data_IF_260766077627
#
_entry.id   IF_260766077627
#
_cell.length_a   1.000
_cell.length_b   1.000
_cell.length_c   1.000
_cell.angle_alpha   90.00
_cell.angle_beta   90.00
_cell.angle_gamma   90.00
#
_symmetry.space_group_name_H-M   'P 1'
#
loop_
_entity.id
_entity.type
_entity.pdbx_description
1 polymer ?
#
# COMPACT_ATOMS: atom_id res chain seq x y z
N UNK A 1 -4.23 52.43 -81.99
CA UNK A 1 -3.43 52.97 -81.23
C UNK A 1 -3.31 52.88 -79.53
N UNK A 2 -2.63 52.79 -78.66
CA UNK A 2 -1.83 51.50 -77.84
C UNK A 2 -2.53 53.05 -76.61
N UNK A 3 -2.36 51.80 -75.52
CA UNK A 3 -2.20 52.55 -73.49
C UNK A 3 -1.81 50.96 -72.85
N UNK A 4 -0.39 51.41 -72.62
CA UNK A 4 0.33 50.38 -71.73
C UNK A 4 -0.28 51.19 -70.27
N UNK A 5 0.13 49.95 -69.27
CA UNK A 5 0.92 50.33 -67.78
C UNK A 5 0.20 49.85 -66.44
N UNK A 6 0.94 49.03 -66.17
CA UNK A 6 0.81 49.40 -64.45
C UNK A 6 0.35 48.67 -63.09
N UNK A 7 -0.31 47.70 -63.49
CA UNK A 7 -0.92 47.05 -62.15
C UNK A 7 -0.76 46.10 -61.54
N UNK A 8 0.86 45.29 -62.00
CA UNK A 8 1.15 43.98 -61.94
C UNK A 8 2.27 44.15 -60.73
N UNK A 9 2.86 45.34 -60.56
CA UNK A 9 4.30 45.22 -59.87
C UNK A 9 4.14 45.68 -58.03
N UNK A 10 2.48 46.32 -57.89
CA UNK A 10 2.41 46.51 -56.69
C UNK A 10 1.37 45.51 -55.55
N UNK A 11 0.52 44.71 -55.98
CA UNK A 11 0.41 43.49 -55.23
C UNK A 11 1.73 42.83 -54.60
N UNK A 12 2.63 42.30 -55.08
CA UNK A 12 3.89 41.96 -54.90
C UNK A 12 4.46 42.55 -53.79
N UNK A 13 4.81 43.97 -53.87
CA UNK A 13 5.17 44.26 -52.63
C UNK A 13 4.60 44.49 -50.97
N UNK A 14 3.26 44.85 -51.28
CA UNK A 14 2.47 45.02 -50.24
C UNK A 14 2.41 43.58 -49.40
N UNK A 15 2.45 42.23 -50.11
CA UNK A 15 2.64 41.17 -49.55
C UNK A 15 3.77 41.02 -48.50
N UNK A 16 5.01 41.47 -49.22
CA UNK A 16 6.13 41.42 -48.61
C UNK A 16 6.65 41.98 -47.27
N UNK A 17 5.67 43.37 -47.29
CA UNK A 17 6.13 44.33 -46.12
C UNK A 17 4.73 43.51 -44.94
N UNK A 18 3.49 43.01 -45.56
CA UNK A 18 2.85 42.56 -44.36
C UNK A 18 3.45 41.03 -43.72
N UNK A 19 4.16 40.33 -44.48
CA UNK A 19 5.23 39.25 -43.93
C UNK A 19 6.03 40.21 -43.20
N UNK A 20 7.17 40.56 -43.11
CA UNK A 20 7.87 41.16 -42.83
C UNK A 20 7.17 42.07 -41.21
N UNK A 21 6.10 42.76 -41.31
CA UNK A 21 5.52 43.30 -40.28
C UNK A 21 5.06 41.89 -38.73
N UNK A 22 4.71 40.95 -39.35
CA UNK A 22 3.81 39.98 -39.11
C UNK A 22 5.34 38.94 -38.43
N UNK A 23 6.11 38.57 -39.06
CA UNK A 23 7.55 38.29 -38.35
C UNK A 23 7.73 39.38 -37.06
N UNK A 24 7.96 40.46 -37.04
CA UNK A 24 8.55 41.52 -35.88
C UNK A 24 7.65 41.35 -35.06
N UNK A 25 6.23 41.38 -35.19
CA UNK A 25 5.08 40.85 -33.73
C UNK A 25 5.60 39.43 -33.42
N UNK A 26 5.83 38.99 -34.60
CA UNK A 26 6.45 37.57 -33.69
C UNK A 26 7.27 37.31 -32.49
N UNK A 27 8.57 37.98 -33.39
CA UNK A 27 10.27 38.06 -32.47
C UNK A 27 9.54 39.05 -31.20
N UNK A 28 8.68 40.35 -31.23
CA UNK A 28 8.60 40.90 -30.10
C UNK A 28 7.60 40.58 -28.70
N UNK A 29 6.56 39.19 -29.70
CA UNK A 29 6.21 38.46 -28.52
C UNK A 29 6.53 37.40 -27.44
N UNK A 30 7.38 36.70 -29.00
CA UNK A 30 8.26 36.05 -28.23
C UNK A 30 9.61 36.41 -27.00
N UNK A 31 9.95 37.85 -27.11
CA UNK A 31 10.47 38.28 -26.47
C UNK A 31 10.17 38.38 -25.57
N UNK A 32 9.17 39.29 -25.31
CA UNK A 32 7.63 39.81 -24.30
C UNK A 32 8.21 38.40 -23.41
N UNK A 33 7.31 37.48 -23.65
CA UNK A 33 7.33 35.94 -23.00
C UNK A 33 8.61 35.79 -22.58
N UNK A 34 9.84 35.81 -22.75
CA UNK A 34 11.34 35.14 -22.14
C UNK A 34 12.08 36.39 -21.37
N UNK A 35 11.19 37.52 -21.30
CA UNK A 35 11.23 38.39 -19.83
C UNK A 35 10.29 38.63 -18.61
N UNK A 36 9.01 37.69 -19.49
CA UNK A 36 8.36 37.40 -18.46
C UNK A 36 8.47 36.30 -17.51
N UNK A 37 9.70 35.82 -17.37
CA UNK A 37 9.67 34.17 -16.44
C UNK A 37 9.55 34.88 -15.23
N UNK A 38 8.57 34.20 -14.37
CA UNK A 38 8.23 33.97 -13.48
C UNK A 38 9.47 33.62 -12.30
N UNK A 39 9.87 34.69 -11.39
CA UNK A 39 11.24 34.05 -10.55
C UNK A 39 10.96 32.98 -9.85
N UNK A 40 12.39 31.50 -10.44
CA UNK A 40 12.43 30.55 -9.72
C UNK A 40 12.29 30.74 -7.85
N UNK A 41 11.63 31.60 -7.27
CA UNK A 41 12.02 31.38 -5.88
C UNK A 41 10.65 31.50 -5.25
N UNK A 42 9.28 31.74 -5.89
CA UNK A 42 8.18 31.84 -5.39
C UNK A 42 7.20 30.35 -5.07
N UNK A 43 7.52 29.40 -4.92
CA UNK A 43 7.18 27.63 -5.08
C UNK A 43 6.98 27.68 -3.39
N UNK A 44 7.79 28.03 -2.69
CA UNK A 44 7.84 28.31 -1.20
C UNK A 44 7.24 28.96 -0.21
N UNK A 45 6.58 30.18 -0.78
CA UNK A 45 5.39 30.90 -0.73
C UNK A 45 3.85 30.37 -0.90
N UNK A 46 3.61 29.15 -1.58
CA UNK A 46 1.92 28.65 -1.96
C UNK A 46 2.37 27.37 -0.92
N UNK A 47 3.33 26.72 -0.40
CA UNK A 47 3.51 25.51 0.30
C UNK A 47 3.15 26.19 2.16
N UNK A 48 3.43 27.07 1.96
CA UNK A 48 3.25 27.98 3.65
C UNK A 48 1.84 27.80 4.11
N UNK A 49 1.02 28.25 3.21
CA UNK A 49 -0.52 28.77 3.28
C UNK A 49 -2.01 27.29 3.59
N UNK A 50 -1.08 26.25 2.79
CA UNK A 50 -2.14 25.11 3.21
C UNK A 50 -1.81 24.09 4.51
N UNK A 51 -1.15 24.52 5.18
CA UNK A 51 -0.56 24.05 6.28
C UNK A 51 -1.24 24.20 7.97
N UNK A 52 -2.52 24.99 7.79
CA UNK A 52 -2.98 25.03 9.31
C UNK A 52 -4.18 24.49 9.48
N UNK A 53 -4.22 23.44 8.91
CA UNK A 53 -5.80 22.73 10.35
C UNK A 53 -5.36 21.40 10.65
N UNK A 54 -4.60 22.11 12.29
CA UNK A 54 -4.26 20.97 13.24
C UNK A 54 -5.84 20.51 13.72
N UNK A 55 -5.74 18.90 12.98
CA UNK A 55 -6.55 18.06 13.34
C UNK A 55 -5.63 16.79 13.57
N UNK A 56 -4.76 16.93 14.32
CA UNK A 56 -3.41 15.88 14.99
C UNK A 56 -4.18 15.21 16.03
N UNK A 57 -4.67 14.35 15.59
CA UNK A 57 -5.89 13.53 16.68
C UNK A 57 -4.28 12.71 17.58
N UNK A 58 -4.27 13.20 19.03
CA UNK A 58 -2.98 12.64 19.73
C UNK A 58 -3.19 10.90 20.22
N UNK A 59 -2.33 10.50 20.06
CA UNK A 59 -2.22 8.54 20.04
C UNK A 59 -1.80 8.62 21.73
N UNK A 60 -2.64 8.20 22.58
CA UNK A 60 -1.75 7.80 23.54
C UNK A 60 0.17 7.03 24.12
N UNK A 61 0.35 7.11 24.87
CA UNK A 61 1.85 6.75 25.28
C UNK A 61 2.43 4.99 24.65
N UNK A 62 3.11 4.42 23.84
CA UNK A 62 3.29 3.27 23.28
C UNK A 62 3.81 2.45 24.28
N UNK A 63 3.23 1.65 24.51
CA UNK A 63 4.37 0.59 25.55
C UNK A 63 5.60 0.15 25.45
N UNK A 64 5.95 0.70 26.08
CA UNK A 64 7.43 0.53 26.54
C UNK A 64 7.97 -0.83 26.61
N UNK A 65 8.35 -1.13 25.04
CA UNK A 65 8.96 -2.50 25.04
C UNK A 65 10.67 -2.80 25.81
N UNK A 66 10.41 -3.67 26.43
CA UNK A 66 11.50 -3.65 27.58
C UNK A 66 12.85 -3.95 27.28
N UNK A 67 13.42 -2.93 28.19
CA UNK A 67 15.09 -3.26 27.34
C UNK A 67 15.50 -4.05 27.48
N UNK A 68 16.27 -5.33 26.61
CA UNK A 68 16.69 -6.73 26.54
C UNK A 68 16.57 -7.59 25.29
N UNK A 69 15.85 -7.20 24.02
CA UNK A 69 16.00 -7.88 23.19
C UNK A 69 17.53 -7.96 22.92
N UNK A 70 18.38 -8.89 22.36
CA UNK A 70 20.13 -9.21 21.54
C UNK A 70 19.84 -8.84 20.41
N UNK A 71 20.47 -7.63 19.79
CA UNK A 71 21.35 -6.73 18.80
C UNK A 71 21.66 -8.55 17.78
N UNK A 72 20.41 -8.47 16.91
CA UNK A 72 20.80 -9.47 15.96
C UNK A 72 22.18 -9.01 15.07
N UNK A 73 22.87 -10.27 15.04
CA UNK A 73 24.30 -9.55 14.29
C UNK A 73 24.06 -9.38 12.63
N UNK A 74 24.85 -8.98 12.36
CA UNK A 74 24.87 -8.79 10.78
C UNK A 74 25.88 -9.71 10.25
N UNK A 75 25.45 -10.70 9.37
CA UNK A 75 25.97 -11.83 8.61
C UNK A 75 25.00 -11.97 7.75
N UNK A 76 25.28 -11.75 6.54
CA UNK A 76 26.24 -12.04 5.37
C UNK A 76 26.10 -13.40 4.51
N UNK A 77 26.12 -13.26 3.31
CA UNK A 77 25.62 -13.90 2.44
C UNK A 77 25.47 -15.23 2.59
N UNK A 78 24.68 -15.95 1.38
CA UNK A 78 24.58 -17.47 0.45
C UNK A 78 23.95 -18.41 2.06
N UNK A 79 22.95 -18.37 1.90
CA UNK A 79 22.27 -20.04 1.71
C UNK A 79 20.82 -20.10 1.74
N UNK A 80 20.21 -21.06 0.52
CA UNK A 80 19.15 -21.73 0.76
C UNK A 80 18.54 -21.49 -1.25
N UNK A 81 19.27 -21.52 -2.05
CA UNK A 81 18.91 -22.26 -3.10
C UNK A 81 18.93 -24.13 -3.36
N UNK A 82 17.97 -24.09 -3.06
CA UNK A 82 17.07 -25.84 -3.34
C UNK A 82 16.36 -26.43 -2.74
N UNK A 83 15.07 -26.73 -2.77
CA UNK A 83 14.27 -28.20 -2.65
C UNK A 83 12.69 -27.37 -3.01
N UNK A 84 12.35 -27.68 -4.08
CA UNK A 84 10.67 -28.53 -4.50
C UNK A 84 10.65 -29.14 -6.23
N UNK A 85 10.96 -30.34 -5.86
CA UNK A 85 10.36 -30.79 -7.10
C UNK A 85 10.00 -32.36 -7.04
N UNK A 86 9.04 -32.34 -7.49
CA UNK A 86 8.29 -33.43 -7.80
C UNK A 86 6.87 -34.01 -6.95
N UNK A 87 5.87 -34.28 -7.40
CA UNK A 87 5.13 -35.33 -6.73
C UNK A 87 3.33 -35.40 -7.00
N UNK A 88 2.57 -35.43 -7.85
CA UNK A 88 1.70 -35.30 -8.63
C UNK A 88 1.01 -37.14 -7.98
N UNK A 89 -0.61 -37.27 -8.00
CA UNK A 89 -1.23 -38.48 -8.15
C UNK A 89 -1.55 -38.93 -7.04
N UNK A 90 -2.58 -39.87 -6.46
CA UNK A 90 -3.63 -40.02 -6.74
C UNK A 90 -5.06 -40.24 -5.68
N UNK A 91 -5.98 -40.17 -6.69
CA UNK A 91 -7.16 -40.64 -6.22
C UNK A 91 -7.77 -41.95 -6.25
N UNK A 92 -8.03 -42.36 -4.88
CA UNK A 92 -9.69 -43.53 -4.70
C UNK A 92 -10.34 -43.60 -3.50
N UNK A 93 -11.43 -43.73 -3.79
CA UNK A 93 -13.03 -44.37 -3.35
C UNK A 93 -13.77 -45.27 -3.98
N UNK A 94 -14.52 -45.58 -3.89
CA UNK A 94 -14.86 -46.70 -2.17
C UNK A 94 -15.11 -48.40 -2.60
N UNK A 95 -15.78 -48.83 -1.69
CA UNK A 95 -16.68 -49.05 -2.01
C UNK A 95 -17.48 -49.29 -0.24
N UNK A 96 -19.35 -49.08 -0.36
CA UNK A 96 -20.12 -49.14 0.39
C UNK A 96 -20.05 -51.25 1.14
N UNK A 97 -20.30 -51.24 2.21
CA UNK A 97 -22.20 -51.79 2.07
C UNK A 97 -22.93 -51.60 3.18
N UNK A 98 -24.45 -52.27 2.65
CA UNK A 98 -25.96 -51.88 3.33
C UNK A 98 -26.12 -52.57 4.20
N UNK A 99 -26.77 -52.03 5.05
CA UNK A 99 -27.47 -52.89 6.00
C UNK A 99 -28.31 -52.12 7.18
N UNK A 100 -29.60 -52.24 7.17
CA UNK A 100 -30.47 -51.76 8.17
C UNK A 100 -30.69 -52.52 9.23
N UNK A 101 -30.75 -52.27 10.64
CA UNK A 101 -31.02 -52.59 11.68
C UNK A 101 -31.73 -51.50 12.93
N UNK A 102 -33.10 -52.01 12.98
CA UNK A 102 -33.49 -50.85 14.23
C UNK A 102 -33.59 -51.44 15.19
N UNK A 103 -32.55 -50.51 15.98
CA UNK A 103 -32.37 -51.21 17.74
C UNK A 103 -32.68 -49.62 18.58
N UNK A 104 -33.62 -49.87 19.15
CA UNK A 104 -34.31 -49.01 20.13
C UNK A 104 -33.51 -49.17 21.42
N UNK A 105 -32.92 -48.10 21.88
CA UNK A 105 -31.85 -47.43 23.52
C UNK A 105 -31.91 -46.21 23.60
N UNK A 106 -31.87 -45.95 25.14
CA UNK A 106 -32.44 -44.62 25.49
C UNK A 106 -31.56 -43.50 25.09
N UNK A 107 -31.84 -42.20 25.29
CA UNK A 107 -31.61 -41.10 25.25
C UNK A 107 -30.99 -40.35 26.34
N UNK A 108 -29.74 -40.64 26.80
CA UNK A 108 -28.74 -40.40 27.58
C UNK A 108 -28.63 -38.72 27.09
N UNK A 109 -28.98 -37.83 28.07
CA UNK A 109 -29.07 -36.35 28.31
C UNK A 109 -27.60 -36.08 28.56
N UNK A 110 -26.25 -36.82 27.66
CA UNK A 110 -25.42 -35.87 27.62
C UNK A 110 -25.80 -34.06 27.60
N UNK A 111 -25.14 -33.40 29.07
CA UNK A 111 -24.99 -32.12 29.12
C UNK A 111 -23.75 -31.74 28.47
N UNK A 112 -23.92 -31.32 27.33
CA UNK A 112 -22.12 -31.01 27.34
C UNK A 112 -21.79 -29.65 27.42
N UNK A 113 -20.42 -30.12 28.30
CA UNK A 113 -19.85 -29.12 29.04
C UNK A 113 -20.13 -27.80 28.12
N UNK A 114 -20.48 -26.74 29.14
CA UNK A 114 -20.94 -25.33 29.15
C UNK A 114 -19.39 -24.40 28.96
N UNK A 115 -19.31 -24.67 27.27
CA UNK A 115 -18.08 -23.97 26.55
C UNK A 115 -17.70 -22.34 27.52
N UNK A 116 -16.77 -23.06 28.51
CA UNK A 116 -16.49 -21.40 28.95
C UNK A 116 -16.39 -20.26 27.59
N UNK A 117 -16.96 -19.52 28.19
CA UNK A 117 -17.16 -18.47 27.55
C UNK A 117 -15.81 -17.33 27.37
N UNK A 118 -15.35 -17.54 25.89
CA UNK A 118 -14.21 -17.19 25.63
C UNK A 118 -14.16 -15.90 26.33
N UNK A 119 -13.18 -15.33 26.46
CA UNK A 119 -12.77 -13.36 26.55
C UNK A 119 -13.91 -12.87 25.99
N UNK A 120 -14.52 -11.94 26.67
CA UNK A 120 -15.22 -10.98 25.87
C UNK A 120 -14.64 -10.46 24.25
N UNK A 121 -15.44 -10.23 23.48
CA UNK A 121 -15.61 -9.77 22.03
C UNK A 121 -14.63 -8.22 22.26
N UNK A 122 -13.63 -7.91 21.78
CA UNK A 122 -12.89 -6.74 21.97
C UNK A 122 -14.28 -5.66 21.13
N UNK A 123 -14.50 -4.85 21.72
CA UNK A 123 -15.67 -3.84 21.37
C UNK A 123 -14.73 -2.92 19.86
N UNK A 124 -15.57 -2.53 18.67
CA UNK A 124 -15.52 -1.97 17.46
C UNK A 124 -14.77 -0.67 18.28
N UNK A 125 -13.68 0.07 17.42
CA UNK A 125 -13.14 1.07 17.78
C UNK A 125 -13.87 2.07 16.86
N UNK A 126 -14.52 3.61 17.69
CA UNK A 126 -15.12 4.63 17.46
C UNK A 126 -15.09 4.84 15.90
N UNK A 127 -13.51 5.01 15.57
CA UNK A 127 -12.97 5.70 14.13
C UNK A 127 -12.35 4.71 13.71
N UNK A 128 -12.19 4.79 12.56
CA UNK A 128 -10.99 4.10 11.61
C UNK A 128 -9.73 3.88 11.54
N UNK A 129 -8.98 4.88 12.52
CA UNK A 129 -8.03 5.27 12.63
C UNK A 129 -7.43 4.37 13.25
N UNK A 130 -5.87 3.90 12.28
CA UNK A 130 -4.67 2.69 12.50
C UNK A 130 -4.09 3.08 12.59
N UNK A 131 -3.00 2.39 13.84
CA UNK A 131 -1.30 2.91 13.54
C UNK A 131 -0.57 1.53 13.00
N UNK A 132 0.46 1.34 12.54
CA UNK A 132 0.82 0.46 12.19
C UNK A 132 2.25 0.44 12.63
N UNK A 133 2.82 -0.74 13.43
CA UNK A 133 4.85 -0.73 13.90
C UNK A 133 4.95 -1.68 12.81
N UNK A 134 6.47 -1.92 12.11
CA UNK A 134 6.90 -3.27 12.04
C UNK A 134 8.58 -3.18 12.56
N UNK A 135 9.03 -3.08 13.69
CA UNK A 135 9.99 -3.35 14.11
C UNK A 135 11.30 -3.64 13.34
N UNK A 136 11.33 -4.94 12.55
CA UNK A 136 12.00 -5.13 11.21
C UNK A 136 12.48 -4.08 10.43
N UNK A 137 11.54 -3.55 10.14
CA UNK A 137 11.85 -2.43 8.99
C UNK A 137 11.91 -0.84 9.80
N UNK A 138 11.91 -0.82 11.20
CA UNK A 138 12.10 0.11 12.22
C UNK A 138 11.10 1.39 11.75
N UNK A 139 9.85 1.43 11.26
CA UNK A 139 8.63 1.51 11.52
C UNK A 139 7.64 1.35 13.02
N UNK A 140 7.24 2.57 13.65
CA UNK A 140 6.88 3.08 15.06
C UNK A 140 5.30 3.65 14.95
N UNK A 141 4.26 3.38 14.98
CA UNK A 141 3.61 3.75 15.47
C UNK A 141 2.81 5.21 14.15
N UNK A 142 3.18 4.62 12.77
CA UNK A 142 2.85 4.72 11.79
C UNK A 142 1.98 5.02 11.13
N UNK A 143 0.86 6.36 10.92
CA UNK A 143 -0.40 6.39 10.54
C UNK A 143 -0.74 5.75 9.60
N UNK A 144 -1.76 4.67 9.65
CA UNK A 144 -2.34 4.31 8.00
C UNK A 144 -3.94 4.74 7.94
N UNK A 145 -3.82 5.53 6.61
CA UNK A 145 -5.30 6.38 6.03
C UNK A 145 -6.22 5.35 5.38
N UNK A 146 -7.12 5.45 6.31
CA UNK A 146 -8.23 4.55 5.30
C UNK A 146 -8.74 5.12 3.91
N UNK A 147 -8.10 5.07 3.07
CA UNK A 147 -8.25 5.43 1.51
C UNK A 147 -7.74 4.53 0.31
N UNK A 148 -7.92 4.99 -0.82
CA UNK A 148 -7.71 4.21 -2.02
C UNK A 148 -7.03 5.70 -3.02
N UNK A 149 -6.72 7.04 -2.35
CA UNK A 149 -6.56 7.92 -3.08
C UNK A 149 -4.85 8.23 -3.17
N UNK A 150 -4.50 8.33 -4.28
CA UNK A 150 -2.70 8.55 -4.67
C UNK A 150 -2.25 9.62 -3.65
N UNK A 151 -3.25 10.81 -3.65
CA UNK A 151 -2.89 11.83 -2.66
C UNK A 151 -2.46 11.09 -1.14
N UNK A 152 -3.11 10.26 -0.68
CA UNK A 152 -3.20 10.28 0.73
C UNK A 152 -1.97 8.85 0.44
N UNK A 153 -1.58 8.46 -0.24
CA UNK A 153 -0.63 7.58 -0.59
C UNK A 153 0.86 8.11 -0.26
N UNK A 154 1.01 9.49 -1.19
CA UNK A 154 1.95 10.46 -1.38
C UNK A 154 2.27 10.97 0.24
N UNK A 155 1.68 10.57 1.45
CA UNK A 155 1.73 11.13 2.50
C UNK A 155 1.95 9.77 3.84
N UNK A 156 2.06 8.56 2.88
CA UNK A 156 2.28 7.66 3.76
C UNK A 156 1.40 6.39 3.37
N UNK A 157 1.41 5.03 4.18
CA UNK A 157 0.66 4.46 4.08
C UNK A 157 -1.29 4.36 4.24
N UNK A 158 -1.61 3.67 3.34
CA UNK A 158 -2.84 3.77 3.33
C UNK A 158 -3.50 2.21 3.57
N UNK A 159 -4.89 2.17 3.96
CA UNK A 159 -5.27 0.73 3.77
C UNK A 159 -6.79 0.82 3.23
N UNK A 160 -6.56 -0.22 2.18
CA UNK A 160 -7.47 0.11 0.87
C UNK A 160 -8.90 -0.06 1.66
N UNK A 161 -9.71 1.05 1.43
CA UNK A 161 -10.92 1.39 1.42
C UNK A 161 -11.94 -0.07 1.88
N UNK A 162 -11.83 -1.11 0.42
CA UNK A 162 -13.17 -2.04 -0.26
C UNK A 162 -11.71 -3.54 0.60
N UNK A 163 -11.33 -2.85 2.08
CA UNK A 163 -10.86 -4.15 2.32
C UNK A 163 -10.56 -4.02 4.14
N UNK A 164 -11.13 -5.35 4.74
CA UNK A 164 -11.61 -4.97 6.20
C UNK A 164 -10.55 -4.83 7.38
N UNK A 165 -11.32 -4.15 8.10
CA UNK A 165 -10.27 -4.06 9.27
C UNK A 165 -9.71 -4.79 10.58
N UNK A 166 -8.77 -4.69 11.34
CA UNK A 166 -8.08 -5.70 12.22
C UNK A 166 -9.13 -5.83 13.33
N UNK A 167 -10.14 -5.69 13.59
CA UNK A 167 -11.25 -5.42 14.50
C UNK A 167 -12.12 -6.61 13.69
N UNK A 168 -12.49 -6.81 12.44
CA UNK A 168 -13.38 -8.07 11.87
C UNK A 168 -12.93 -8.86 11.61
N UNK A 169 -13.89 -9.99 12.06
CA UNK A 169 -13.29 -11.19 11.72
C UNK A 169 -13.18 -11.78 10.56
N UNK A 170 -12.35 -12.71 10.00
CA UNK A 170 -12.03 -12.95 9.00
C UNK A 170 -11.37 -12.11 7.60
N UNK A 171 -10.96 -10.68 8.30
CA UNK A 171 -10.49 -9.62 7.38
C UNK A 171 -9.58 -9.78 7.37
N UNK A 172 -8.88 -9.49 5.48
CA UNK A 172 -7.48 -9.10 5.15
C UNK A 172 -7.56 -7.53 4.87
N UNK A 173 -7.09 -7.15 6.05
CA UNK A 173 -6.52 -5.52 6.34
C UNK A 173 -5.38 -5.67 4.93
N UNK A 174 -5.98 -4.70 4.31
CA UNK A 174 -4.90 -4.66 3.21
C UNK A 174 -4.11 -3.48 3.11
N UNK A 175 -2.49 -3.15 3.58
CA UNK A 175 -2.07 -1.76 3.59
C UNK A 175 -1.11 -1.21 2.55
N UNK A 176 -1.20 -0.38 1.86
CA UNK A 176 -0.24 -0.38 0.54
C UNK A 176 0.47 1.11 0.71
N UNK A 177 1.72 1.27 0.81
CA UNK A 177 3.00 2.17 0.71
C UNK A 177 3.83 2.27 -0.48
N UNK A 178 4.30 3.72 -0.96
CA UNK A 178 5.11 3.83 -1.91
C UNK A 178 6.57 2.90 -1.41
N UNK A 179 7.29 2.87 -2.52
CA UNK A 179 8.42 2.11 -2.24
C UNK A 179 9.76 3.64 -1.54
N UNK A 180 9.75 4.06 -2.71
CA UNK A 180 10.60 5.38 -2.36
C UNK A 180 9.78 6.36 -1.50
N UNK A 181 8.47 6.81 -2.32
CA UNK A 181 7.71 8.01 -1.72
C UNK A 181 8.15 9.17 -1.66
N UNK A 182 7.88 10.21 -1.52
CA UNK A 182 8.09 11.32 -1.15
C UNK A 182 9.03 12.17 -0.12
N UNK A 183 9.96 12.78 -0.70
CA UNK A 183 10.58 13.13 0.28
C UNK A 183 9.98 14.47 1.92
N UNK A 184 10.35 13.98 2.40
CA UNK A 184 9.46 15.47 3.70
C UNK A 184 8.12 14.82 3.87
N UNK A 185 7.44 13.52 3.70
CA UNK A 185 6.45 13.13 3.97
C UNK A 185 6.43 11.33 4.82
N UNK A 186 5.44 11.49 5.07
CA UNK A 186 5.84 10.00 6.17
C UNK A 186 5.78 8.76 5.20
N UNK A 187 5.57 9.24 3.49
CA UNK A 187 5.75 8.24 2.76
C UNK A 187 7.49 7.79 2.29
N UNK A 188 8.20 8.66 2.40
CA UNK A 188 9.65 8.45 2.39
C UNK A 188 10.46 7.15 2.80
N UNK A 189 10.46 6.47 1.98
CA UNK A 189 11.21 4.98 2.04
C UNK A 189 10.28 4.11 3.04
N UNK A 190 8.97 5.03 3.23
CA UNK A 190 8.16 3.81 4.62
C UNK A 190 7.81 2.28 4.46
N UNK A 191 7.62 1.80 2.70
CA UNK A 191 8.01 0.37 2.28
C UNK A 191 9.06 0.13 1.88
N UNK A 192 10.19 0.66 1.75
CA UNK A 192 11.51 0.52 1.23
C UNK A 192 11.67 -0.98 1.32
N UNK A 193 11.98 -1.25 2.79
CA UNK A 193 12.44 -2.35 3.76
C UNK A 193 11.40 -3.31 3.36
N UNK A 194 10.24 -3.30 2.82
CA UNK A 194 9.21 -4.45 2.98
C UNK A 194 9.76 -5.76 2.33
N UNK A 195 10.81 -5.88 1.38
CA UNK A 195 11.64 -7.13 0.59
C UNK A 195 12.65 -7.96 1.93
N UNK A 196 12.63 -7.08 2.99
CA UNK A 196 13.99 -7.64 3.85
C UNK A 196 12.72 -8.19 5.41
N UNK A 197 11.15 -8.14 5.05
CA UNK A 197 10.90 -9.13 6.05
C UNK A 197 10.80 -10.59 5.68
N UNK A 198 11.01 -11.34 6.47
CA UNK A 198 11.15 -13.11 6.78
C UNK A 198 9.83 -13.67 7.27
N UNK A 199 9.68 -15.13 7.45
CA UNK A 199 8.60 -15.72 7.83
C UNK A 199 8.68 -15.58 9.79
N UNK A 200 8.01 -14.89 10.31
CA UNK A 200 8.35 -14.82 11.67
C UNK A 200 8.48 -13.65 12.13
N UNK A 201 8.72 -12.28 11.46
CA UNK A 201 8.96 -11.30 11.72
C UNK A 201 7.34 -10.67 12.06
N UNK A 202 6.81 -9.74 13.43
CA UNK A 202 6.16 -9.48 13.27
C UNK A 202 5.39 -7.87 13.06
N UNK A 203 4.32 -7.74 12.97
CA UNK A 203 3.61 -6.46 12.27
C UNK A 203 2.36 -6.35 13.40
N UNK A 204 2.23 -5.16 14.07
CA UNK A 204 1.35 -4.50 14.97
C UNK A 204 0.72 -3.57 14.35
N UNK A 205 -0.92 -3.78 14.72
CA UNK A 205 -1.87 -3.14 14.35
C UNK A 205 -2.63 -2.05 15.38
N UNK A 206 -2.80 -1.06 15.36
CA UNK A 206 -3.11 -0.19 16.79
C UNK A 206 -4.38 0.64 16.36
N UNK A 207 -5.48 0.54 16.83
CA UNK A 207 -6.95 1.20 16.71
C UNK A 207 -6.58 2.11 17.76
N UNK A 208 -8.00 3.24 17.96
CA UNK A 208 -7.94 4.54 18.91
C UNK A 208 -8.44 3.79 20.41
N UNK A 209 -8.90 2.28 20.75
CA UNK A 209 -9.55 1.91 22.15
C UNK A 209 -8.25 2.08 22.30
N UNK A 210 -6.85 1.62 21.53
CA UNK A 210 -5.30 1.38 22.41
C UNK A 210 -5.56 0.02 22.34
N UNK A 211 -6.13 -0.90 21.44
CA UNK A 211 -6.32 -2.46 21.01
C UNK A 211 -5.04 -2.37 20.36
N UNK A 212 -4.17 -3.18 20.66
CA UNK A 212 -2.98 -3.96 19.19
C UNK A 212 -3.71 -5.08 19.00
N UNK A 213 -3.11 -5.35 17.57
CA UNK A 213 -3.35 -6.61 16.99
C UNK A 213 -1.98 -6.95 16.35
N UNK A 214 -1.74 -8.06 16.73
CA UNK A 214 -0.13 -8.47 16.51
C UNK A 214 -0.48 -9.69 15.67
N UNK A 215 0.46 -9.46 14.17
CA UNK A 215 0.48 -10.53 12.96
C UNK A 215 1.66 -11.10 13.37
N UNK A 216 1.84 -12.14 12.53
CA UNK A 216 3.03 -12.77 12.23
C UNK A 216 2.82 -12.92 10.69
N UNK A 217 4.43 -13.24 10.48
CA UNK A 217 4.64 -13.15 8.63
C UNK A 217 4.59 -14.24 8.46
N UNK A 218 3.80 -15.08 7.24
CA UNK A 218 3.24 -15.99 6.92
C UNK A 218 3.93 -17.01 5.47
N UNK A 219 4.15 -15.60 4.60
CA UNK A 219 4.13 -15.56 3.14
C UNK A 219 4.40 -14.97 2.34
N UNK A 220 4.39 -14.66 1.54
CA UNK A 220 5.10 -13.68 0.25
C UNK A 220 4.29 -13.86 -0.96
N UNK A 221 4.04 -12.31 -2.04
CA UNK A 221 3.80 -12.61 -3.19
C UNK A 221 4.47 -11.83 -4.28
N UNK A 222 4.65 -12.11 -5.43
CA UNK A 222 4.65 -11.29 -6.19
C UNK A 222 3.49 -11.30 -7.42
N UNK A 223 3.19 -9.85 -7.51
CA UNK A 223 1.74 -10.23 -8.83
C UNK A 223 2.11 -8.87 -9.79
N UNK A 224 0.93 -9.11 -10.52
CA UNK A 224 0.79 -7.79 -11.54
C UNK A 224 -0.07 -6.79 -10.29
N UNK A 225 -0.01 -5.45 -11.07
CA UNK A 225 -0.77 -4.40 -10.69
C UNK A 225 -2.21 -4.85 -11.06
N UNK A 226 -3.00 -5.47 -11.74
CA UNK A 226 -4.31 -5.51 -12.20
C UNK A 226 -4.81 -7.35 -11.02
N UNK A 227 -3.29 -7.61 -10.52
CA UNK A 227 -4.05 -8.98 -9.74
C UNK A 227 -4.50 -8.76 -8.49
N UNK A 228 -5.93 -8.43 -8.57
CA UNK A 228 -6.68 -7.87 -6.84
C UNK A 228 -7.05 -8.83 -6.63
N UNK A 229 -7.07 -10.01 -6.54
CA UNK A 229 -7.62 -11.30 -6.23
C UNK A 229 -6.74 -11.51 -4.68
N UNK A 230 -5.52 -11.15 -4.50
CA UNK A 230 -4.46 -11.14 -3.50
C UNK A 230 -4.91 -10.36 -2.58
N UNK A 231 -5.85 -9.03 -2.58
CA UNK A 231 -7.17 -8.38 -1.53
C UNK A 231 -8.00 -9.10 -0.69
N UNK A 232 -8.31 -10.26 -1.63
CA UNK A 232 -9.48 -10.71 -0.98
C UNK A 232 -9.02 -11.78 0.40
N UNK A 233 -9.94 -10.97 1.51
CA UNK A 233 -9.39 -12.37 2.68
C UNK A 233 -9.59 -13.51 2.66
N UNK A 234 -9.32 -14.50 3.27
CA UNK A 234 -9.28 -16.08 3.02
C UNK A 234 -10.29 -16.54 4.23
N UNK A 235 -11.01 -17.78 4.37
CA UNK A 235 -11.99 -18.07 5.22
C UNK A 235 -11.26 -18.48 6.37
N UNK A 236 -11.94 -18.47 7.49
CA UNK A 236 -11.36 -18.58 8.60
C UNK A 236 -9.48 -18.43 9.08
N UNK A 237 -9.32 -17.28 8.63
CA UNK A 237 -7.74 -16.37 8.38
C UNK A 237 -8.33 -15.11 8.72
N UNK A 238 -7.85 -14.53 9.93
CA UNK A 238 -7.62 -12.42 10.01
C UNK A 238 -5.99 -12.40 9.69
N UNK A 239 -6.21 -11.77 8.50
CA UNK A 239 -4.76 -11.51 7.73
C UNK A 239 -4.64 -10.06 7.79
N UNK A 240 -3.43 -9.65 7.42
CA UNK A 240 -3.05 -8.35 7.26
C UNK A 240 -1.93 -8.56 5.74
N UNK A 241 -1.74 -7.67 4.80
CA UNK A 241 -1.33 -7.48 3.40
C UNK A 241 -0.52 -6.25 3.52
N UNK A 242 0.75 -6.61 3.30
CA UNK A 242 1.46 -5.20 3.10
C UNK A 242 1.83 -5.22 1.83
N UNK A 243 1.73 -4.01 0.52
CA UNK A 243 2.14 -4.28 -0.33
C UNK A 243 3.47 -3.17 -0.81
N UNK A 244 4.54 -2.94 -1.27
CA UNK A 244 4.98 -1.72 -1.82
C UNK A 244 5.32 -2.55 -3.53
N UNK A 245 5.57 -1.57 -3.66
CA UNK A 245 5.92 -1.83 -5.83
C UNK A 245 7.29 -2.25 -5.91
N UNK A 246 7.65 -3.07 -6.98
CA UNK A 246 9.25 -3.50 -7.07
C UNK A 246 9.38 -3.43 -9.13
N UNK A 247 10.75 -3.68 -9.03
CA UNK A 247 10.90 -2.97 -10.46
C UNK A 247 10.16 -4.73 -11.69
N UNK A 248 10.46 -5.22 -10.81
CA UNK A 248 9.97 -6.84 -11.94
C UNK A 248 10.37 -7.78 -11.01
N UNK A 249 9.50 -9.21 -11.23
CA UNK A 249 9.63 -10.24 -10.63
C UNK A 249 10.98 -10.52 -9.88
N UNK A 250 11.01 -10.86 -8.82
CA UNK A 250 12.48 -11.05 -8.29
C UNK A 250 13.22 -10.41 -8.04
N UNK A 251 12.95 -8.77 -8.71
CA UNK A 251 13.76 -7.45 -8.28
C UNK A 251 13.38 -6.91 -7.98
N UNK A 252 13.87 -6.63 -6.67
CA UNK A 252 13.93 -5.96 -5.30
C UNK A 252 14.42 -4.84 -5.32
N UNK A 253 15.38 -4.52 -6.00
CA UNK A 253 16.39 -4.02 -5.53
C UNK A 253 17.06 -2.93 -6.70
N UNK A 254 16.27 -2.74 -7.79
CA UNK A 254 16.21 -1.81 -8.79
C UNK A 254 15.58 -0.77 -8.27
N UNK A 255 15.66 0.46 -8.34
CA UNK A 255 14.62 1.67 -7.64
C UNK A 255 14.05 2.05 -9.08
N UNK A 256 13.37 1.57 -10.11
CA UNK A 256 12.59 1.53 -11.00
C UNK A 256 13.15 1.59 -11.97
N UNK A 257 12.56 2.47 -13.21
CA UNK A 257 11.45 3.07 -13.21
C UNK A 257 10.32 2.61 -13.52
N UNK A 258 10.21 1.35 -13.46
CA UNK A 258 9.00 0.51 -14.01
C UNK A 258 7.61 0.50 -13.24
N UNK A 259 8.63 -0.09 -12.06
CA UNK A 259 7.50 -0.72 -11.27
C UNK A 259 6.55 -1.57 -11.47
N UNK A 260 6.51 -2.42 -12.66
CA UNK A 260 6.02 -3.91 -12.93
C UNK A 260 4.93 -4.79 -11.94
N UNK A 261 5.85 -4.59 -10.79
CA UNK A 261 5.44 -6.02 -10.17
C UNK A 261 4.70 -5.20 -8.46
N UNK A 262 3.58 -6.03 -7.99
CA UNK A 262 3.19 -5.65 -6.60
C UNK A 262 4.40 -6.52 -5.53
N UNK A 263 4.91 -6.23 -4.71
CA UNK A 263 5.85 -7.46 -3.35
C UNK A 263 4.49 -7.03 -2.45
N UNK A 264 4.19 -8.26 -1.60
CA UNK A 264 2.77 -8.60 -0.73
C UNK A 264 3.38 -8.97 0.20
N UNK A 265 3.66 -8.87 1.63
CA UNK A 265 3.99 -9.71 2.47
C UNK A 265 2.70 -10.13 2.87
N UNK A 266 2.30 -11.46 3.74
CA UNK A 266 1.27 -11.77 3.99
C UNK A 266 1.67 -12.31 5.48
N UNK A 267 0.75 -12.23 6.53
CA UNK A 267 0.76 -12.12 7.96
C UNK A 267 -0.41 -12.53 8.34
N UNK A 268 -1.01 -13.36 9.45
CA UNK A 268 -1.53 -14.10 10.29
C UNK A 268 -2.02 -13.78 11.89
N UNK A 269 -3.11 -13.20 12.30
CA UNK A 269 -3.15 -12.44 13.32
C UNK A 269 -2.70 -13.95 14.37
N UNK A 270 -1.73 -13.03 15.35
CA UNK A 270 -1.64 -14.18 16.90
C UNK A 270 -1.98 -13.75 18.18
N UNK A 271 -2.33 -12.54 18.01
CA UNK A 271 -3.21 -11.93 19.43
C UNK A 271 -3.88 -10.88 19.23
N UNK A 272 -4.69 -10.49 20.03
CA UNK A 272 -5.35 -9.23 20.33
C UNK A 272 -5.21 -8.75 21.65
N UNK A 273 -4.79 -7.52 22.28
CA UNK A 273 -4.27 -7.01 23.49
C UNK A 273 -5.29 -5.98 23.58
N UNK A 274 -6.29 -6.10 23.86
CA UNK A 274 -6.96 -4.76 24.44
C UNK A 274 -6.10 -3.89 25.56
N UNK A 275 -6.46 -2.74 25.39
CA UNK A 275 -6.01 -1.81 26.51
C UNK A 275 -5.89 -2.01 28.23
#
# INVERSE_FOLDING_TARGET
>A
MGRRSRTRTFRRRRRRASFALLVTLAVAVLGALAFADPDPGDWQAVASQGARTDDAVPRAETPRLAPGAPDAPRTGEDAGRAAAAKGEAEAAEPPEPSGDDEGDEPKEERKEPERAAGPPPVPDPPTNDLWMSVPKMGLYDDYVANSDSEAAMDRGAIKLTSTGFPWQEGANTYIAAHRIGYPGTESDYQFYDLPNLALGDRIYLGDVNGTTYTYEVTGFKEVLPSETWVTAPKAGRDMISLQTCIEDYGDYWTMGPNWYVRYVVQAERVSVDPA
#
